data_IF_246152804470
#
_entry.id   IF_246152804470
#
_cell.length_a   1.000
_cell.length_b   1.000
_cell.length_c   1.000
_cell.angle_alpha   90.00
_cell.angle_beta   90.00
_cell.angle_gamma   90.00
#
_symmetry.space_group_name_H-M   'P 1'
#
loop_
_entity.id
_entity.type
_entity.pdbx_description
1 polymer ?
#
# COMPACT_ATOMS: atom_id res chain seq x y z
N UNK A 1 -19.85 -28.01 5.11
CA UNK A 1 -19.29 -27.55 3.96
C UNK A 1 -18.39 -26.11 4.52
N UNK A 2 -17.38 -26.23 4.09
CA UNK A 2 -16.40 -25.03 4.35
C UNK A 2 -16.04 -24.66 3.10
N UNK A 3 -16.64 -22.92 2.69
CA UNK A 3 -16.04 -22.29 1.71
C UNK A 3 -14.78 -21.51 2.27
N UNK A 4 -13.62 -21.93 1.34
CA UNK A 4 -12.45 -20.59 1.07
C UNK A 4 -12.87 -19.75 0.09
N UNK A 5 -12.26 -18.82 1.09
CA UNK A 5 -12.81 -17.38 0.08
C UNK A 5 -11.35 -16.44 -0.44
N UNK A 6 -10.65 -17.91 -0.91
CA UNK A 6 -9.36 -17.96 -2.10
C UNK A 6 -9.84 -17.11 -3.20
N UNK A 7 -9.04 -15.75 -3.58
CA UNK A 7 -9.93 -14.59 -4.79
C UNK A 7 -10.11 -13.47 -4.15
N UNK A 8 -11.28 -13.70 -3.09
CA UNK A 8 -11.86 -12.08 -2.91
C UNK A 8 -10.96 -10.97 -2.56
N UNK A 9 -9.87 -11.26 -2.02
CA UNK A 9 -9.09 -10.09 -1.70
C UNK A 9 -7.42 -10.58 -2.18
N UNK A 10 -7.41 -10.71 -3.35
CA UNK A 10 -6.65 -11.55 -3.53
C UNK A 10 -4.83 -11.84 -2.93
N UNK A 11 -5.72 -11.92 -2.07
CA UNK A 11 -4.43 -12.26 -0.65
C UNK A 11 -3.30 -13.47 -1.00
N UNK A 12 -3.27 -14.25 -2.19
CA UNK A 12 -3.16 -15.56 -2.55
C UNK A 12 -0.97 -15.30 -3.15
N UNK A 13 -0.60 -16.05 -3.56
CA UNK A 13 0.87 -15.94 -4.39
C UNK A 13 0.83 -15.17 -5.64
N UNK A 14 1.51 -14.03 -5.85
CA UNK A 14 0.87 -13.32 -6.48
C UNK A 14 2.36 -13.55 -7.76
N UNK A 15 2.26 -13.63 -9.27
CA UNK A 15 2.95 -13.84 -9.75
C UNK A 15 3.15 -12.11 -11.00
N UNK A 16 3.83 -11.42 -10.10
CA UNK A 16 3.82 -9.80 -10.47
C UNK A 16 4.06 -10.18 -12.12
N UNK A 17 5.19 -10.47 -12.82
CA UNK A 17 5.28 -11.01 -13.77
C UNK A 17 4.26 -11.30 -15.15
N UNK A 18 3.67 -11.73 -14.72
CA UNK A 18 2.86 -12.96 -15.54
C UNK A 18 1.56 -12.47 -15.36
N UNK A 19 1.00 -11.15 -14.72
CA UNK A 19 0.02 -10.07 -14.54
C UNK A 19 0.38 -9.06 -15.03
N UNK A 20 1.66 -8.67 -15.38
CA UNK A 20 1.94 -6.90 -16.32
C UNK A 20 2.04 -8.08 -17.55
N UNK A 21 2.04 -8.82 -18.53
CA UNK A 21 1.98 -9.15 -19.55
C UNK A 21 0.80 -9.50 -19.77
N UNK A 22 0.14 -8.11 -20.75
CA UNK A 22 -0.95 -7.97 -21.31
C UNK A 22 -0.47 -9.02 -22.72
N UNK A 23 -1.39 -9.97 -23.45
CA UNK A 23 -1.13 -11.08 -24.40
C UNK A 23 -1.27 -9.50 -25.67
N UNK A 24 -0.80 -9.77 -26.40
CA UNK A 24 -1.03 -8.76 -27.84
C UNK A 24 -1.77 -9.41 -28.37
N UNK A 25 -3.15 -8.78 -28.77
CA UNK A 25 -3.99 -9.20 -29.51
C UNK A 25 -5.51 -8.81 -29.30
N UNK A 26 -5.68 -7.87 -29.27
CA UNK A 26 -7.15 -7.53 -30.28
C UNK A 26 -6.82 -5.66 -30.26
N UNK A 27 -7.03 -5.15 -31.82
CA UNK A 27 -6.89 -4.06 -32.57
C UNK A 27 -8.35 -3.08 -32.09
N UNK A 28 -8.29 -1.89 -32.00
CA UNK A 28 -9.22 -1.02 -32.47
C UNK A 28 -8.32 -0.07 -33.26
N UNK A 29 -8.34 0.07 -35.03
CA UNK A 29 -7.80 1.01 -35.58
C UNK A 29 -9.08 2.51 -35.60
N UNK A 30 -8.51 3.45 -36.48
CA UNK A 30 -7.51 4.51 -35.96
C UNK A 30 -7.54 5.73 -35.63
N UNK A 31 -6.95 6.59 -34.84
CA UNK A 31 -6.93 7.98 -35.06
C UNK A 31 -5.72 8.25 -33.98
N UNK A 32 -5.00 9.16 -34.95
CA UNK A 32 -3.66 9.40 -35.04
C UNK A 32 -2.60 9.91 -33.82
N UNK A 33 -1.67 9.41 -33.47
CA UNK A 33 -0.14 10.37 -33.83
C UNK A 33 0.72 10.19 -33.69
N UNK A 34 1.45 10.28 -35.01
CA UNK A 34 2.74 9.66 -34.99
C UNK A 34 4.08 10.00 -33.99
N UNK A 35 4.39 9.32 -33.08
CA UNK A 35 4.99 9.94 -31.91
C UNK A 35 6.36 8.89 -32.37
N UNK A 36 7.64 9.75 -33.21
CA UNK A 36 8.65 9.37 -33.46
C UNK A 36 9.41 8.66 -32.51
N UNK A 37 9.98 7.34 -32.88
CA UNK A 37 10.54 6.90 -32.72
C UNK A 37 12.03 6.87 -32.45
N UNK A 38 12.29 7.79 -31.05
CA UNK A 38 13.99 7.88 -30.92
C UNK A 38 14.78 6.86 -30.86
N UNK A 39 15.01 5.90 -30.99
CA UNK A 39 16.61 5.05 -30.89
C UNK A 39 17.64 5.68 -29.80
N UNK A 40 17.22 5.90 -28.25
CA UNK A 40 17.99 6.08 -27.41
C UNK A 40 18.39 4.73 -27.35
N UNK A 41 20.28 4.61 -27.33
CA UNK A 41 20.34 3.15 -26.53
C UNK A 41 20.38 2.94 -25.32
N UNK A 42 19.84 1.43 -25.52
CA UNK A 42 19.73 1.31 -24.37
C UNK A 42 20.97 0.90 -23.84
N UNK A 43 21.76 1.62 -23.08
CA UNK A 43 21.88 1.37 -21.73
C UNK A 43 22.31 0.30 -20.73
N UNK A 44 22.14 -1.32 -21.26
CA UNK A 44 22.40 -1.99 -19.98
C UNK A 44 22.62 -1.95 -19.04
N UNK A 45 21.60 -1.74 -18.10
CA UNK A 45 21.60 -1.39 -16.93
C UNK A 45 22.39 -2.20 -15.98
N UNK A 46 23.86 -1.94 -15.42
CA UNK A 46 24.39 -2.73 -14.57
C UNK A 46 23.36 -3.21 -13.49
N UNK A 47 23.56 -4.65 -13.93
CA UNK A 47 22.25 -5.69 -12.90
C UNK A 47 21.83 -4.79 -10.96
N UNK A 48 21.21 -4.03 -11.03
CA UNK A 48 20.88 -3.02 -10.24
C UNK A 48 20.74 -4.19 -9.14
N UNK A 49 21.89 -4.17 -7.71
CA UNK A 49 21.64 -4.82 -6.56
C UNK A 49 20.35 -5.13 -6.10
N UNK A 50 19.86 -6.36 -6.24
CA UNK A 50 18.48 -6.96 -5.72
C UNK A 50 18.28 -5.87 -4.35
N UNK A 51 17.56 -4.83 -4.19
CA UNK A 51 17.05 -4.45 -3.24
C UNK A 51 15.83 -4.91 -2.65
N UNK A 52 16.43 -5.41 -1.40
CA UNK A 52 15.88 -6.39 -0.68
C UNK A 52 14.79 -5.07 0.42
N UNK A 53 13.50 -5.48 0.70
CA UNK A 53 12.54 -4.31 1.14
C UNK A 53 13.14 -4.84 2.52
N UNK A 54 13.75 -5.64 3.21
CA UNK A 54 14.36 -6.04 4.23
C UNK A 54 15.86 -5.78 3.71
N UNK A 55 16.67 -5.12 3.35
CA UNK A 55 17.85 -4.49 3.15
C UNK A 55 18.87 -4.91 4.46
N UNK A 56 17.94 -4.64 5.51
CA UNK A 56 19.02 -4.35 6.74
C UNK A 56 18.81 -6.20 7.37
N UNK A 57 18.12 -7.02 6.93
CA UNK A 57 18.51 -8.28 7.50
C UNK A 57 19.53 -9.33 6.33
N UNK A 58 19.73 -8.31 5.30
CA UNK A 58 20.89 -8.99 4.36
C UNK A 58 20.30 -10.07 3.55
N UNK A 59 19.16 -10.69 3.26
CA UNK A 59 19.01 -12.08 2.57
C UNK A 59 19.08 -13.23 3.59
N UNK A 60 19.26 -12.55 4.93
CA UNK A 60 19.10 -14.08 5.69
C UNK A 60 18.01 -14.36 6.02
N UNK A 61 17.40 -15.49 6.68
CA UNK A 61 16.61 -15.85 6.89
C UNK A 61 16.32 -15.89 8.59
N UNK A 62 17.35 -15.82 9.09
CA UNK A 62 17.36 -16.35 10.70
C UNK A 62 16.83 -14.20 10.98
N UNK A 63 17.56 -13.51 10.64
CA UNK A 63 17.13 -12.23 10.71
C UNK A 63 16.10 -11.39 10.28
N UNK A 64 15.46 -12.07 9.61
CA UNK A 64 13.83 -11.77 9.36
C UNK A 64 13.28 -12.47 9.98
N UNK A 65 13.07 -13.74 10.13
CA UNK A 65 11.94 -14.27 11.43
C UNK A 65 12.50 -13.22 12.85
N UNK A 66 13.27 -13.10 13.28
CA UNK A 66 13.42 -12.26 14.34
C UNK A 66 13.03 -11.40 13.94
N UNK A 67 13.27 -10.43 13.61
CA UNK A 67 12.47 -8.89 13.46
C UNK A 67 11.19 -8.76 12.98
N UNK A 68 10.58 -10.07 12.42
CA UNK A 68 9.22 -9.98 12.50
C UNK A 68 8.44 -10.57 13.78
N UNK A 69 8.97 -11.26 14.55
CA UNK A 69 8.66 -11.66 16.01
C UNK A 69 9.19 -10.81 16.81
N UNK A 70 9.47 -9.51 16.62
CA UNK A 70 9.98 -8.28 17.27
C UNK A 70 9.15 -6.97 16.93
N UNK A 71 8.53 -7.29 15.49
CA UNK A 71 7.41 -6.33 14.91
C UNK A 71 8.39 -5.25 14.37
N UNK A 72 9.57 -5.26 14.25
CA UNK A 72 10.33 -4.65 13.66
C UNK A 72 10.15 -4.23 12.42
N UNK A 73 9.64 -3.04 12.13
CA UNK A 73 9.20 -2.64 10.44
C UNK A 73 10.70 -1.90 9.84
N UNK A 74 10.28 -2.61 8.60
CA UNK A 74 11.41 -1.43 7.47
C UNK A 74 11.43 -0.03 7.59
N UNK A 75 12.33 0.72 7.58
CA UNK A 75 12.34 2.12 7.52
C UNK A 75 11.42 2.92 6.28
N UNK A 76 11.98 1.89 4.84
CA UNK A 76 11.43 2.35 3.38
C UNK A 76 9.93 1.55 3.51
N UNK A 77 9.13 2.38 2.75
CA UNK A 77 7.86 1.77 1.91
C UNK A 77 7.91 0.78 1.02
N UNK A 78 7.16 0.34 0.28
CA UNK A 78 7.00 -0.45 -0.77
C UNK A 78 7.29 0.79 -1.95
N UNK A 79 6.88 1.79 -1.90
CA UNK A 79 7.14 3.03 -2.84
C UNK A 79 8.11 3.50 -2.98
N UNK A 80 8.78 2.98 -2.12
CA UNK A 80 10.19 3.61 -1.92
C UNK A 80 11.27 2.56 -2.43
N UNK A 81 10.63 1.54 -2.57
CA UNK A 81 12.19 0.33 -2.63
C UNK A 81 11.49 -0.28 -4.50
N UNK A 82 10.41 -0.19 -4.48
CA UNK A 82 10.21 -0.49 -5.78
C UNK A 82 9.73 0.37 -6.78
N UNK A 83 10.57 0.80 -8.41
CA UNK A 83 9.52 1.24 -9.28
C UNK A 83 8.59 0.60 -9.61
N UNK A 84 7.90 -0.82 -9.60
CA UNK A 84 6.85 -1.06 -10.05
C UNK A 84 6.02 -2.05 -9.28
N UNK A 85 4.53 -1.66 -8.90
CA UNK A 85 4.16 -2.88 -7.95
C UNK A 85 3.89 -4.31 -8.28
N UNK A 86 4.78 -4.99 -7.24
CA UNK A 86 5.13 -6.40 -7.37
C UNK A 86 3.69 -7.12 -6.66
N UNK A 87 2.73 -6.49 -6.59
CA UNK A 87 1.71 -7.44 -5.87
C UNK A 87 0.51 -6.50 -5.40
N UNK A 88 -0.91 -6.93 -5.92
CA UNK A 88 -2.20 -6.02 -6.44
C UNK A 88 -2.66 -5.40 -5.35
N UNK A 89 -1.73 -5.74 -3.65
CA UNK A 89 -1.90 -5.34 -2.54
C UNK A 89 -1.29 -4.04 -2.45
N UNK A 90 -0.35 -3.67 -3.03
CA UNK A 90 0.54 -2.75 -2.81
C UNK A 90 -0.36 -1.35 -3.85
N UNK A 91 -1.60 -1.45 -5.10
CA UNK A 91 -2.10 -1.14 -5.36
C UNK A 91 -2.88 -0.22 -4.45
N UNK A 92 -3.40 -0.27 -3.34
CA UNK A 92 -4.36 0.45 -2.38
C UNK A 92 -3.53 1.45 -1.82
N UNK A 93 -2.47 1.52 -1.66
CA UNK A 93 -1.54 2.10 -0.53
C UNK A 93 -0.93 3.11 -1.68
N UNK A 94 -0.97 3.05 -2.87
CA UNK A 94 -0.02 3.27 -3.74
C UNK A 94 -0.05 4.88 -4.79
N UNK A 95 -1.50 5.17 -4.02
CA UNK A 95 -1.70 6.59 -4.70
C UNK A 95 -1.35 7.20 -3.55
N UNK A 96 -1.12 6.82 -2.08
CA UNK A 96 -0.75 8.12 -1.19
C UNK A 96 1.04 8.16 -1.48
N UNK A 97 1.85 8.18 -2.33
CA UNK A 97 3.25 8.34 -2.47
C UNK A 97 3.34 10.00 -2.32
N UNK A 98 2.43 10.68 -2.58
CA UNK A 98 3.15 12.04 -2.02
C UNK A 98 2.67 12.49 -0.96
N UNK A 99 1.82 11.55 0.01
CA UNK A 99 1.50 12.09 1.25
C UNK A 99 0.15 12.39 1.00
N UNK A 100 -1.22 12.16 1.84
CA UNK A 100 -2.37 12.81 2.40
C UNK A 100 -2.33 13.67 2.12
N UNK A 101 -1.34 14.60 2.49
CA UNK A 101 -1.83 16.27 2.75
C UNK A 101 -1.64 16.43 1.45
N UNK A 102 -1.10 16.02 0.38
CA UNK A 102 -1.26 16.90 -1.32
C UNK A 102 -2.15 16.85 -1.54
N UNK A 103 -3.52 16.04 -0.98
CA UNK A 103 -4.26 15.62 -1.50
C UNK A 103 -5.40 16.94 -0.95
N UNK A 104 -6.12 17.30 -2.71
CA UNK A 104 -7.47 18.68 -2.67
C UNK A 104 -8.33 18.51 -1.76
N UNK A 105 -8.41 17.52 -1.53
CA UNK A 105 -9.67 16.68 -0.49
C UNK A 105 -9.33 16.91 0.95
N UNK A 106 -8.21 17.49 1.24
CA UNK A 106 -7.58 17.36 2.83
C UNK A 106 -7.15 18.81 2.33
N UNK A 107 -7.10 19.65 1.74
CA UNK A 107 -7.44 21.25 2.13
C UNK A 107 -8.34 22.15 2.63
N UNK A 108 -9.50 21.62 2.67
CA UNK A 108 -10.58 22.03 2.70
C UNK A 108 -10.95 21.81 4.39
N UNK A 109 -11.80 22.92 5.14
CA UNK A 109 -12.12 23.37 6.00
C UNK A 109 -12.98 21.76 6.78
N UNK A 110 -12.45 20.97 7.82
CA UNK A 110 -12.99 19.74 8.24
C UNK A 110 -13.80 20.50 9.56
N UNK A 111 -14.95 19.59 9.74
CA UNK A 111 -16.18 19.62 10.74
C UNK A 111 -15.38 18.28 11.66
N UNK A 112 -14.67 17.67 12.08
CA UNK A 112 -14.45 16.68 13.00
C UNK A 112 -15.32 16.89 14.02
N UNK A 113 -16.24 15.66 14.49
CA UNK A 113 -16.70 15.45 15.62
C UNK A 113 -16.04 15.24 16.82
N UNK A 114 -15.98 16.77 17.36
CA UNK A 114 -15.60 16.73 18.75
C UNK A 114 -16.55 16.51 19.96
N UNK A 115 -15.77 15.64 20.58
CA UNK A 115 -17.04 15.40 22.15
C UNK A 115 -17.13 16.53 23.19
N UNK A 116 -18.02 17.34 23.49
CA UNK A 116 -18.19 17.95 24.66
C UNK A 116 -17.87 17.94 25.94
N UNK A 117 -17.17 18.76 26.64
CA UNK A 117 -16.53 18.41 28.12
C UNK A 117 -17.51 17.60 28.86
N UNK A 118 -18.67 17.72 28.69
CA UNK A 118 -20.00 16.91 29.22
C UNK A 118 -19.64 15.61 28.54
N UNK A 119 -19.89 15.70 27.56
CA UNK A 119 -20.23 14.18 26.80
C UNK A 119 -19.07 13.27 27.34
N UNK A 120 -17.68 13.89 27.40
CA UNK A 120 -15.98 13.34 27.42
C UNK A 120 -16.65 12.91 29.17
N UNK A 121 -16.93 14.17 30.16
CA UNK A 121 -17.30 13.34 31.40
C UNK A 121 -18.52 11.83 31.65
N UNK A 122 -18.97 12.25 30.84
CA UNK A 122 -20.47 10.83 30.89
C UNK A 122 -19.80 10.25 30.55
N UNK A 123 -18.95 10.05 28.92
CA UNK A 123 -18.49 8.58 28.87
C UNK A 123 -17.43 8.66 30.11
N UNK A 124 -16.59 8.74 30.84
CA UNK A 124 -16.03 9.19 31.78
C UNK A 124 -16.63 8.17 32.90
N UNK A 125 -17.65 8.29 33.51
CA UNK A 125 -18.51 7.95 34.35
C UNK A 125 -18.99 6.63 34.07
N UNK A 126 -19.67 6.70 33.18
CA UNK A 126 -20.29 5.74 32.88
C UNK A 126 -19.47 4.29 32.74
N UNK A 127 -17.85 4.36 32.43
CA UNK A 127 -17.02 3.61 32.28
C UNK A 127 -16.33 3.10 33.93
N UNK A 128 -16.52 4.37 34.73
CA UNK A 128 -15.80 3.90 36.12
C UNK A 128 -16.24 3.84 36.65
N UNK A 129 -18.20 4.26 37.30
CA UNK A 129 -19.09 3.95 38.11
C UNK A 129 -20.63 3.34 37.52
N UNK A 130 -20.58 2.48 38.06
CA UNK A 130 -21.87 1.56 37.16
C UNK A 130 -23.15 1.70 37.50
N UNK A 131 -23.39 2.64 38.54
CA UNK A 131 -24.34 2.79 39.26
C UNK A 131 -24.64 4.73 38.37
N UNK A 132 -24.08 5.12 37.28
CA UNK A 132 -23.84 5.82 36.83
C UNK A 132 -25.38 6.09 35.63
N UNK A 133 -26.08 6.97 35.76
CA UNK A 133 -27.64 6.88 34.60
C UNK A 133 -27.60 8.33 34.38
N UNK A 134 -28.27 8.60 33.12
CA UNK A 134 -27.79 9.87 32.74
C UNK A 134 -29.43 10.13 32.46
N UNK A 135 -30.41 9.91 34.09
CA UNK A 135 -31.95 9.77 33.59
C UNK A 135 -32.72 8.99 33.74
#
# INVERSE_FOLDING_TARGET
>A
MAMSFFNLTRLGVQDAIKTAVTRPGIEPAPSGQQGTASSSGAKSTTLSEPVYPNSEANGSYVKYTERLNKHIRPKLGPNEIYHTQITTNINYSDWMKDGVQSETWTQNEHHPRVNSEMTRFVDEMTLTNREFTLF
#
